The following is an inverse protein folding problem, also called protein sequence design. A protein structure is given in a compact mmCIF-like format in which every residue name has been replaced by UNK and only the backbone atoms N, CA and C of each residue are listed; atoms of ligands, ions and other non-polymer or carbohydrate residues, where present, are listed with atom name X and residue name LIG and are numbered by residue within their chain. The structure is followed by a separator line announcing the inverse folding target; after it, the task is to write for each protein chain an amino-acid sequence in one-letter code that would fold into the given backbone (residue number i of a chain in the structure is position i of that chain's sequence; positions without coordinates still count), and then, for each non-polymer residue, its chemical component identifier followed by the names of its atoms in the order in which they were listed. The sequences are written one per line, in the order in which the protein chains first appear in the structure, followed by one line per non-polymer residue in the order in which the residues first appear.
data_IF_943117651713
#
_entry.id   IF_943117651713
#
_cell.length_a   1.000
_cell.length_b   1.000
_cell.length_c   1.000
_cell.angle_alpha   90.00
_cell.angle_beta   90.00
_cell.angle_gamma   90.00
#
_symmetry.space_group_name_H-M   'P 1'
#
loop_
_entity.id
_entity.type
_entity.pdbx_description
1 polymer ?
#
# COMPACT_ATOMS: atom_id res chain seq x y z
N UNK A 1 -8.74 20.44 1.96
CA UNK A 1 -8.49 19.82 2.97
C UNK A 1 -7.56 18.44 2.88
N UNK A 2 -7.00 18.23 3.55
CA UNK A 2 -6.25 16.70 3.51
C UNK A 2 -6.91 16.14 3.54
N UNK A 3 -6.77 14.67 2.72
CA UNK A 3 -7.04 13.50 2.70
C UNK A 3 -7.61 13.08 4.17
N UNK A 4 -8.18 12.39 4.76
CA UNK A 4 -8.17 11.53 5.35
C UNK A 4 -7.61 10.40 5.60
N UNK A 5 -6.54 9.96 6.25
CA UNK A 5 -5.92 8.59 6.62
C UNK A 5 -6.95 7.56 6.68
N UNK A 6 -6.25 6.54 6.09
CA UNK A 6 -7.77 5.05 6.28
C UNK A 6 -9.02 5.09 6.36
N UNK A 7 -9.58 5.98 4.93
CA UNK A 7 -10.91 6.53 5.20
C UNK A 7 -11.66 5.33 4.56
N UNK A 8 -12.77 5.34 5.35
CA UNK A 8 -13.58 4.04 4.14
C UNK A 8 -14.13 4.55 2.71
N UNK A 9 -15.11 3.83 2.15
CA UNK A 9 -15.82 4.03 0.94
C UNK A 9 -16.27 5.40 1.44
N UNK A 10 -17.67 5.45 1.95
CA UNK A 10 -18.08 6.59 1.89
C UNK A 10 -17.56 8.27 2.11
N UNK A 11 -16.48 8.47 2.64
CA UNK A 11 -15.52 9.34 2.23
C UNK A 11 -15.03 9.95 1.21
N UNK A 12 -15.03 8.53 0.04
CA UNK A 12 -14.27 8.91 -1.08
C UNK A 12 -15.91 9.44 -2.13
N UNK A 13 -16.70 8.62 -1.69
CA UNK A 13 -18.27 8.71 -1.91
C UNK A 13 -18.96 10.30 -2.33
N UNK A 14 -18.83 10.73 -0.83
CA UNK A 14 -19.72 12.02 -0.80
C UNK A 14 -18.87 12.91 -0.48
N UNK A 15 -17.58 13.10 -0.13
CA UNK A 15 -17.22 14.11 0.50
C UNK A 15 -15.80 14.19 -0.95
N UNK A 16 -14.73 13.37 -1.80
CA UNK A 16 -14.19 13.42 -2.55
C UNK A 16 -15.08 13.40 -4.23
N UNK A 17 -15.36 12.55 -4.15
CA UNK A 17 -16.73 12.43 -6.00
C UNK A 17 -17.04 14.07 -5.80
N UNK A 18 -17.72 14.86 -5.39
CA UNK A 18 -18.47 16.15 -5.50
C UNK A 18 -17.29 16.78 -5.83
N UNK A 19 -15.97 17.25 -5.53
CA UNK A 19 -15.03 17.96 -5.55
C UNK A 19 -14.63 17.37 -6.84
N UNK A 20 -14.29 16.38 -7.31
CA UNK A 20 -13.68 15.74 -8.37
C UNK A 20 -14.37 16.06 -9.61
N UNK A 21 -16.08 15.82 -9.05
CA UNK A 21 -16.60 16.39 -10.28
C UNK A 21 -16.98 18.20 -10.31
N UNK A 22 -17.23 18.62 -9.82
CA UNK A 22 -16.95 20.10 -9.72
C UNK A 22 -15.11 20.75 -10.33
N UNK A 23 -14.41 20.37 -9.76
CA UNK A 23 -13.24 21.01 -10.12
C UNK A 23 -12.16 20.36 -11.63
N UNK A 24 -12.44 19.31 -11.65
CA UNK A 24 -12.11 18.01 -12.71
C UNK A 24 -10.88 17.74 -12.34
N UNK A 25 -9.75 18.28 -11.81
CA UNK A 25 -8.62 18.17 -11.22
C UNK A 25 -8.72 18.16 -9.92
N UNK A 26 -7.51 17.11 -9.19
CA UNK A 26 -7.88 17.12 -7.52
C UNK A 26 -6.13 16.78 -7.49
N UNK A 27 -5.73 18.00 -6.31
CA UNK A 27 -4.28 17.20 -5.71
C UNK A 27 -4.61 16.61 -4.28
N UNK A 28 -3.91 15.55 -4.47
CA UNK A 28 -3.71 15.25 -2.79
C UNK A 28 -2.92 15.46 -2.22
N UNK A 29 -2.28 16.62 -1.14
CA UNK A 29 -1.38 16.34 -0.75
C UNK A 29 -0.99 15.75 0.06
N UNK A 30 -1.51 14.47 0.63
CA UNK A 30 -0.82 13.20 1.44
C UNK A 30 -1.47 11.88 0.82
N UNK A 31 -0.22 11.42 0.26
CA UNK A 31 -0.18 10.42 -0.66
C UNK A 31 -0.44 8.74 0.63
N UNK A 32 -0.38 9.22 1.11
CA UNK A 32 -0.38 7.96 2.49
C UNK A 32 -2.10 7.65 2.62
N UNK A 33 -2.59 8.70 2.14
CA UNK A 33 -4.39 8.69 2.39
C UNK A 33 -4.74 7.66 1.53
N UNK A 34 -4.64 6.24 1.91
CA UNK A 34 -5.62 4.95 1.09
C UNK A 34 -6.74 5.22 1.90
N UNK A 35 -7.11 4.40 0.79
CA UNK A 35 -8.99 3.55 0.98
C UNK A 35 -8.17 2.68 2.33
N UNK A 36 -9.26 2.55 3.19
CA UNK A 36 -9.15 1.54 4.06
C UNK A 36 -8.92 -0.01 3.98
N UNK A 37 -7.73 -0.47 4.47
CA UNK A 37 -7.70 -2.05 3.82
C UNK A 37 -8.91 -2.90 4.50
N UNK A 38 -9.30 -2.80 5.32
CA UNK A 38 -10.02 -3.64 5.96
C UNK A 38 -11.54 -3.34 5.81
N UNK A 39 -12.70 -3.94 5.74
CA UNK A 39 -13.73 -3.86 5.56
C UNK A 39 -14.51 -3.54 4.07
N UNK A 40 -13.82 -3.57 3.50
CA UNK A 40 -13.83 -3.24 2.18
C UNK A 40 -14.30 -4.55 1.02
N UNK A 41 -15.88 -3.98 0.80
CA UNK A 41 -16.29 -5.52 -0.14
C UNK A 41 -15.54 -6.00 -1.18
N UNK A 42 -15.95 -7.17 -1.25
CA UNK A 42 -14.95 -8.43 -2.13
C UNK A 42 -15.03 -7.87 -3.47
N UNK A 43 -15.60 -7.29 -3.67
CA UNK A 43 -15.67 -7.11 -5.55
C UNK A 43 -14.70 -5.58 -5.44
N UNK A 44 -14.85 -4.71 -4.67
CA UNK A 44 -13.54 -3.31 -4.57
C UNK A 44 -12.05 -3.87 -4.20
N UNK A 45 -12.25 -4.94 -3.74
CA UNK A 45 -10.85 -5.30 -3.60
C UNK A 45 -10.41 -5.79 -4.73
N UNK A 46 -10.95 -7.00 -5.20
CA UNK A 46 -10.28 -6.97 -6.22
C UNK A 46 -10.14 -6.66 -7.46
N UNK A 47 -11.20 -5.44 -7.23
CA UNK A 47 -10.74 -4.55 -8.56
C UNK A 47 -9.42 -3.74 -8.10
N UNK A 48 -9.28 -3.31 -6.62
CA UNK A 48 -8.33 -2.53 -6.03
C UNK A 48 -7.06 -3.41 -6.63
N UNK A 49 -6.78 -5.08 -6.48
CA UNK A 49 -5.36 -5.62 -6.98
C UNK A 49 -5.38 -5.75 -8.54
N UNK A 50 -6.80 -5.77 -9.27
CA UNK A 50 -6.25 -5.61 -10.70
C UNK A 50 -5.78 -4.42 -11.01
N UNK A 51 -6.64 -3.51 -10.57
CA UNK A 51 -5.98 -2.05 -11.26
C UNK A 51 -4.81 -1.88 -10.96
N UNK A 52 -3.92 -2.13 -9.76
CA UNK A 52 -2.42 -2.10 -9.13
C UNK A 52 -1.63 -3.29 -9.95
N UNK A 53 -2.09 -4.39 -10.50
CA UNK A 53 -0.97 -5.18 -10.71
C UNK A 53 -1.10 -4.41 -12.35
N UNK A 54 -2.28 -4.15 -12.51
CA UNK A 54 -1.97 -3.28 -14.33
C UNK A 54 -1.48 -1.95 -14.28
N UNK A 55 -1.27 -1.37 -13.24
CA UNK A 55 -0.76 -0.29 -13.44
C UNK A 55 0.77 -0.33 -12.68
N UNK A 56 0.70 -0.94 -11.83
CA UNK A 56 2.05 -0.95 -11.63
C UNK A 56 2.93 -1.98 -12.21
N UNK A 57 3.55 -1.51 -13.34
CA UNK A 57 4.44 -2.46 -14.13
C UNK A 57 5.43 -2.21 -13.68
N UNK A 58 6.78 -2.71 -13.68
CA UNK A 58 8.11 -2.67 -14.12
C UNK A 58 8.37 -2.04 -15.37
N UNK A 59 9.46 -1.28 -15.78
CA UNK A 59 9.77 -1.13 -16.87
C UNK A 59 10.51 -1.93 -17.85
N UNK A 60 10.22 -2.54 -19.31
CA UNK A 60 10.01 -2.82 -20.07
C UNK A 60 11.72 -3.79 -19.72
N UNK A 61 12.88 -3.21 -19.24
CA UNK A 61 13.99 -3.38 -19.43
C UNK A 61 14.25 -4.56 -17.74
N UNK A 62 13.51 -4.06 -17.03
CA UNK A 62 13.29 -4.98 -15.80
C UNK A 62 12.40 -6.19 -15.80
N UNK A 63 11.88 -6.25 -16.79
CA UNK A 63 10.49 -7.34 -17.12
C UNK A 63 11.52 -8.03 -17.96
N UNK A 64 11.89 -7.26 -18.84
CA UNK A 64 13.09 -9.04 -19.65
C UNK A 64 14.42 -9.49 -19.22
N UNK A 65 15.00 -8.80 -18.26
CA UNK A 65 15.58 -9.49 -17.03
C UNK A 65 14.81 -10.33 -16.41
N UNK A 66 13.92 -10.09 -15.73
CA UNK A 66 13.05 -11.03 -14.71
C UNK A 66 13.09 -12.07 -15.46
N UNK A 67 12.58 -12.26 -16.91
CA UNK A 67 11.54 -13.28 -17.57
C UNK A 67 13.11 -13.86 -17.76
N UNK A 68 14.22 -13.39 -18.36
CA UNK A 68 15.30 -14.24 -18.12
C UNK A 68 15.90 -14.88 -17.53
N UNK A 69 16.03 -14.47 -15.81
CA UNK A 69 16.36 -15.20 -15.27
C UNK A 69 15.58 -16.25 -15.10
N UNK A 70 13.99 -16.05 -14.89
CA UNK A 70 12.96 -17.70 -15.06
C UNK A 70 12.97 -18.46 -15.60
N UNK A 71 13.68 -18.24 -17.17
CA UNK A 71 13.98 -19.10 -18.11
C UNK A 71 14.98 -20.17 -17.62
N UNK A 72 15.94 -19.53 -17.32
CA UNK A 72 16.95 -20.13 -16.73
C UNK A 72 17.17 -20.87 -15.57
N UNK A 73 16.29 -20.41 -14.72
CA UNK A 73 15.96 -21.67 -13.83
C UNK A 73 14.81 -22.21 -14.24
N UNK A 74 14.18 -22.42 -15.04
CA UNK A 74 13.16 -23.44 -15.64
C UNK A 74 13.61 -24.65 -16.29
N UNK A 75 15.04 -24.10 -16.90
CA UNK A 75 15.85 -24.95 -17.71
C UNK A 75 16.64 -25.75 -17.04
N UNK A 76 16.71 -25.53 -15.83
CA UNK A 76 17.30 -26.17 -14.53
C UNK A 76 16.54 -27.33 -13.81
N UNK A 77 15.43 -27.07 -13.93
CA UNK A 77 14.29 -27.87 -13.25
C UNK A 77 13.37 -27.33 -12.50
N UNK A 78 12.41 -27.83 -11.97
CA UNK A 78 11.56 -27.24 -10.73
C UNK A 78 12.28 -26.73 -9.76
N UNK A 79 11.78 -25.36 -9.28
CA UNK A 79 12.49 -24.32 -8.15
C UNK A 79 11.04 -23.74 -7.55
N UNK A 80 11.86 -23.67 -5.91
CA UNK A 80 10.79 -22.44 -5.07
C UNK A 80 11.78 -21.50 -4.88
N UNK A 81 10.33 -20.55 -4.89
CA UNK A 81 10.83 -18.87 -4.55
C UNK A 81 10.69 -18.68 -3.46
N UNK A 82 11.37 -18.59 -2.38
CA UNK A 82 11.15 -17.49 -1.35
C UNK A 82 11.62 -16.15 -1.09
N UNK A 83 10.17 -15.48 -0.79
CA UNK A 83 10.80 -13.75 -0.62
C UNK A 83 10.83 -13.56 1.02
N UNK A 84 11.69 -13.56 1.67
CA UNK A 84 12.09 -13.41 3.12
C UNK A 84 12.81 -12.65 3.46
N UNK A 85 11.72 -11.39 4.29
CA UNK A 85 11.93 -10.03 4.64
C UNK A 85 12.36 -10.10 6.34
N UNK A 86 13.23 -10.13 6.40
CA UNK A 86 13.69 -10.49 7.66
C UNK A 86 14.74 -8.68 8.23
N UNK A 87 14.03 -8.19 7.64
CA UNK A 87 14.29 -6.28 8.59
C UNK A 87 13.72 -6.32 10.13
N UNK A 88 14.37 -5.65 10.41
CA UNK A 88 14.35 -5.47 12.39
C UNK A 88 12.89 -5.30 12.59
N UNK A 89 12.20 -4.31 11.66
CA UNK A 89 10.80 -4.08 11.86
C UNK A 89 10.00 -5.06 11.67
N UNK A 90 10.23 -5.50 10.78
CA UNK A 90 9.23 -7.00 10.59
C UNK A 90 9.37 -7.70 11.79
N UNK A 91 10.43 -8.09 12.04
CA UNK A 91 11.02 -9.05 13.31
C UNK A 91 10.48 -8.69 14.42
N UNK A 92 10.64 -6.92 14.64
CA UNK A 92 9.72 -6.74 15.94
C UNK A 92 8.69 -6.88 15.99
N UNK A 93 8.01 -6.98 14.87
CA UNK A 93 6.26 -6.69 14.75
C UNK A 93 6.00 -8.08 14.67
N UNK A 94 6.62 -8.91 14.45
CA UNK A 94 6.37 -10.32 14.27
C UNK A 94 6.64 -10.65 15.44
N UNK A 95 6.89 -10.67 16.47
CA UNK A 95 6.98 -10.92 18.05
C UNK A 95 7.82 -12.34 18.72
N UNK A 96 8.32 -13.09 16.93
CA UNK A 96 9.19 -14.04 17.24
C UNK A 96 10.48 -13.64 17.84
N UNK A 97 10.89 -14.09 19.33
CA UNK A 97 12.33 -14.65 19.88
C UNK A 97 12.81 -15.62 19.49
N UNK A 98 12.57 -16.81 18.12
CA UNK A 98 13.36 -17.77 18.25
C UNK A 98 14.69 -17.53 17.41
N UNK A 99 15.75 -18.23 17.98
CA UNK A 99 17.13 -18.13 17.52
C UNK A 99 17.99 -16.96 18.03
N UNK A 100 17.05 -16.01 19.37
CA UNK A 100 17.58 -14.40 19.73
C UNK A 100 18.47 -15.08 20.79
N UNK A 101 19.25 -14.16 20.95
CA UNK A 101 19.46 -14.19 22.37
C UNK A 101 18.95 -12.97 22.98
N UNK A 102 19.64 -12.99 24.70
CA UNK A 102 18.42 -12.51 25.43
C UNK A 102 18.76 -10.72 25.33
N UNK A 103 19.53 -10.44 24.39
CA UNK A 103 19.73 -8.94 24.24
C UNK A 103 19.56 -8.54 23.14
N UNK A 104 19.47 -9.10 21.90
CA UNK A 104 18.15 -9.14 20.57
C UNK A 104 16.85 -9.24 20.89
N UNK A 105 16.53 -10.09 21.76
CA UNK A 105 14.81 -10.45 22.34
C UNK A 105 14.80 -8.97 22.89
N UNK A 106 15.32 -8.13 23.88
CA UNK A 106 15.44 -6.94 24.82
C UNK A 106 15.31 -5.57 23.76
N UNK A 107 16.64 -5.86 22.49
CA UNK A 107 16.72 -4.77 21.58
C UNK A 107 15.24 -4.83 20.68
N UNK A 108 14.84 -6.14 19.79
CA UNK A 108 13.52 -6.67 19.47
C UNK A 108 11.82 -5.66 20.04
N UNK A 109 11.88 -6.26 21.52
CA UNK A 109 11.26 -6.10 22.16
C UNK A 109 11.08 -4.22 22.28
N UNK A 110 12.33 -3.86 22.43
CA UNK A 110 12.25 -1.79 22.31
C UNK A 110 12.04 -1.36 21.14
N UNK A 111 12.25 -1.79 20.10
CA UNK A 111 11.48 -1.98 18.72
C UNK A 111 10.47 -2.33 18.46
N UNK A 112 9.80 -2.79 19.13
CA UNK A 112 8.19 -3.16 18.75
C UNK A 112 7.72 -2.09 20.02
N UNK A 113 8.01 -2.02 21.03
CA UNK A 113 7.50 -1.07 21.96
C UNK A 113 7.87 0.50 21.09
N UNK A 114 8.94 0.78 20.94
CA UNK A 114 9.14 1.83 20.62
C UNK A 114 8.79 2.35 19.01
N UNK A 115 8.87 1.21 18.04
CA UNK A 115 8.08 1.42 17.10
C UNK A 115 6.59 1.70 17.21
N UNK A 116 5.82 0.80 18.11
CA UNK A 116 4.88 0.78 17.82
C UNK A 116 3.88 2.11 18.69
N UNK A 117 4.63 2.97 19.70
CA UNK A 117 4.48 3.91 20.11
C UNK A 117 4.83 5.05 19.47
N UNK A 118 6.07 4.81 18.79
CA UNK A 118 5.95 6.07 17.29
C UNK A 118 5.64 5.94 16.34
N UNK A 119 4.80 4.70 16.37
CA UNK A 119 3.71 4.79 15.08
C UNK A 119 2.62 4.98 15.41
N UNK A 120 2.41 4.94 16.27
CA UNK A 120 1.34 5.96 17.48
C UNK A 120 1.42 7.32 17.42
N UNK A 121 2.56 7.77 17.83
CA UNK A 121 2.75 9.04 18.13
C UNK A 121 2.70 9.81 17.15
N UNK A 122 3.57 8.86 15.92
CA UNK A 122 3.52 9.44 14.12
C UNK A 122 1.89 8.97 13.71
N UNK A 123 0.97 8.51 13.88
CA UNK A 123 -0.48 8.47 14.27
C UNK A 123 -0.99 9.90 14.69
N UNK A 124 -0.66 9.80 15.24
CA UNK A 124 -0.93 11.12 16.01
C UNK A 124 -0.04 12.60 15.58
N UNK A 125 0.73 12.76 14.88
CA UNK A 125 1.89 13.36 14.88
C UNK A 125 1.59 13.63 13.26
N UNK A 126 1.18 12.70 12.23
CA UNK A 126 1.04 12.24 10.52
C UNK A 126 0.18 13.28 9.94
N UNK A 127 -0.83 13.73 10.94
CA UNK A 127 -0.96 15.45 10.75
C UNK A 127 -0.02 16.41 10.24
N UNK A 128 0.81 15.65 10.23
CA UNK A 128 2.57 16.79 10.25
C UNK A 128 3.58 15.80 9.00
N UNK A 129 3.54 15.94 8.22
CA UNK A 129 4.76 15.64 7.27
C UNK A 129 5.58 14.25 7.38
N UNK A 130 5.83 13.88 5.82
CA UNK A 130 6.33 12.82 5.46
C UNK A 130 7.06 11.35 5.07
N UNK A 131 6.97 10.86 4.08
CA UNK A 131 8.24 10.09 3.75
C UNK A 131 7.74 9.68 1.94
N UNK A 132 8.68 9.97 1.22
CA UNK A 132 8.71 10.15 -0.45
C UNK A 132 9.22 8.81 -0.82
N UNK A 133 9.75 7.73 -0.57
CA UNK A 133 10.18 6.45 -0.89
C UNK A 133 9.39 5.32 -1.63
N UNK A 134 8.35 5.65 -1.74
CA UNK A 134 7.41 4.65 -2.39
C UNK A 134 5.57 5.25 -2.47
N UNK A 135 5.93 6.73 -2.67
CA UNK A 135 4.87 7.51 -3.43
C UNK A 135 3.59 6.74 -4.92
N UNK A 136 4.45 5.76 -5.60
CA UNK A 136 3.76 5.49 -6.89
C UNK A 136 2.88 4.73 -6.64
N UNK A 137 3.23 3.68 -5.80
CA UNK A 137 2.09 2.77 -5.65
C UNK A 137 0.59 2.88 -5.09
N UNK A 138 1.03 4.11 -3.85
CA UNK A 138 0.12 4.63 -2.94
C UNK A 138 -0.61 5.62 -3.86
N UNK A 139 -0.55 6.31 -4.99
CA UNK A 139 -1.60 6.98 -5.43
C UNK A 139 -2.45 6.12 -6.30
N UNK A 140 -2.31 5.02 -6.73
CA UNK A 140 -3.28 4.26 -7.54
C UNK A 140 -3.84 3.80 -6.45
N UNK A 141 -4.42 3.64 -5.83
CA UNK A 141 -5.81 2.95 -4.48
C UNK A 141 -6.72 4.04 -4.69
N UNK A 142 -6.55 5.57 -4.55
CA UNK A 142 -7.70 6.41 -4.23
C UNK A 142 -8.19 6.62 -5.34
N UNK A 143 -7.16 6.67 -6.44
CA UNK A 143 -7.63 7.03 -8.09
C UNK A 143 -8.35 6.22 -8.99
N UNK A 144 -7.82 5.05 -8.60
CA UNK A 144 -8.52 3.55 -8.77
C UNK A 144 -10.22 4.11 -8.45
N UNK A 145 -10.15 4.18 -6.90
CA UNK A 145 -11.69 4.42 -6.51
C UNK A 145 -12.36 5.21 -6.99
N UNK A 146 -11.80 6.54 -6.84
CA UNK A 146 -12.33 7.55 -8.07
C UNK A 146 -12.85 7.22 -9.22
N UNK A 147 -11.97 6.26 -9.74
CA UNK A 147 -11.77 6.56 -11.83
C UNK A 147 -13.14 4.90 -11.55
N UNK A 148 -13.86 4.61 -10.63
CA UNK A 148 -14.76 3.17 -10.71
C UNK A 148 -15.75 4.35 -10.34
N UNK A 149 -15.66 4.93 -9.30
CA UNK A 149 -16.92 5.94 -8.80
C UNK A 149 -17.45 6.89 -10.45
N UNK A 150 -16.64 7.46 -10.88
CA UNK A 150 -16.93 8.22 -12.36
C UNK A 150 -17.80 7.43 -12.92
N UNK A 151 -17.13 5.81 -13.19
CA UNK A 151 -17.03 4.78 -14.72
C UNK A 151 -18.99 4.14 -14.30
N UNK A 152 -18.97 4.25 -12.97
CA UNK A 152 -20.70 3.42 -12.94
C UNK A 152 -21.45 4.60 -12.55
N UNK A 153 -20.79 5.49 -13.14
CA UNK A 153 -22.24 6.71 -13.29
C UNK A 153 -21.76 7.62 -14.48
N UNK A 154 -22.00 6.22 -15.47
CA UNK A 154 -22.00 6.81 -16.52
C UNK A 154 -23.84 6.81 -16.97
N UNK A 155 -24.27 7.47 -17.85
CA UNK A 155 -25.70 8.16 -18.31
C UNK A 155 -26.73 7.08 -17.68
N UNK A 156 -27.73 7.40 -16.62
CA UNK A 156 -28.63 6.73 -16.40
C UNK A 156 -29.66 7.48 -17.33
N UNK A 157 -29.63 6.79 -18.87
CA UNK A 157 -30.30 7.12 -19.58
C UNK A 157 -32.29 6.45 -19.22
#
# INVERSE_FOLDING_TARGET
MPPVSWSNMSYYQDQILPLVKKHKVLQLNKTDTRLANNELPVEVQKLRCRVNFNGLRFTPKIEELGRRVVKILREKGPFLVLHLRYEMDMLAFSGCSHGCNRYEEEELTRMRIIEGVARGLLYLHEDSLLDQSLESLRHLQSLLYLTLLLQHQGPQT
#
